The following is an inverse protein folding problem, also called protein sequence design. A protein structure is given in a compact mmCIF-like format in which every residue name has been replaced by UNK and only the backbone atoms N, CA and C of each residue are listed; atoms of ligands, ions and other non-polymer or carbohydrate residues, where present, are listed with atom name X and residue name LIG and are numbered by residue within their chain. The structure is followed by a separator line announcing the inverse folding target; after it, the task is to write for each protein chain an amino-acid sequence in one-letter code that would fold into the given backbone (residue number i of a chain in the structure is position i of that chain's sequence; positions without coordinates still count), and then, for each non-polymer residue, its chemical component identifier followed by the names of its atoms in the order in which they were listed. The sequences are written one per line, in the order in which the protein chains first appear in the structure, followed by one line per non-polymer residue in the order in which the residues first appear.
data_IF_296519160773
#
_entry.id   IF_296519160773
#
_cell.length_a   1.000
_cell.length_b   1.000
_cell.length_c   1.000
_cell.angle_alpha   90.00
_cell.angle_beta   90.00
_cell.angle_gamma   90.00
#
_symmetry.space_group_name_H-M   'P 1'
#
loop_
_entity.id
_entity.type
_entity.pdbx_description
1 polymer ?
#
# COMPACT_ATOMS: atom_id res chain seq x y z
N UNK A 1 -76.29 -7.51 -52.59
CA UNK A 1 -75.51 -7.33 -52.20
C UNK A 1 -74.04 -8.50 -52.29
N UNK A 2 -72.57 -7.54 -52.80
CA UNK A 2 -72.02 -8.80 -52.78
C UNK A 2 -70.91 -8.68 -51.31
N UNK A 3 -70.87 -9.55 -50.43
CA UNK A 3 -70.43 -9.87 -49.53
C UNK A 3 -68.71 -10.39 -49.98
N UNK A 4 -68.11 -9.33 -49.28
CA UNK A 4 -66.89 -10.06 -49.57
C UNK A 4 -66.06 -10.50 -48.03
N UNK A 5 -66.01 -11.84 -48.36
CA UNK A 5 -65.32 -12.82 -47.32
C UNK A 5 -63.69 -12.42 -46.89
N UNK A 6 -64.01 -11.98 -46.38
CA UNK A 6 -62.34 -11.80 -45.83
C UNK A 6 -61.67 -12.65 -45.35
N UNK A 7 -60.67 -13.38 -45.59
CA UNK A 7 -59.98 -14.35 -44.49
C UNK A 7 -59.38 -14.10 -43.80
N UNK A 8 -60.12 -14.67 -42.22
CA UNK A 8 -59.73 -14.25 -40.93
C UNK A 8 -58.51 -15.26 -40.81
N UNK A 9 -57.60 -14.61 -40.35
CA UNK A 9 -55.86 -15.16 -39.84
C UNK A 9 -55.98 -15.47 -38.54
N UNK A 10 -55.81 -16.38 -37.61
CA UNK A 10 -55.60 -16.53 -36.44
C UNK A 10 -54.51 -15.28 -35.73
N UNK A 11 -54.86 -15.14 -34.79
CA UNK A 11 -53.81 -13.96 -33.71
C UNK A 11 -52.71 -14.87 -33.36
N UNK A 12 -51.10 -14.49 -33.85
CA UNK A 12 -50.59 -15.07 -33.23
C UNK A 12 -50.41 -15.37 -31.57
N UNK A 13 -49.82 -16.21 -30.94
CA UNK A 13 -50.40 -16.14 -29.56
C UNK A 13 -48.92 -15.46 -28.90
N UNK A 14 -49.12 -14.59 -27.50
CA UNK A 14 -48.45 -14.11 -26.45
C UNK A 14 -47.13 -14.69 -26.41
N UNK A 15 -46.18 -14.17 -27.04
CA UNK A 15 -45.03 -15.04 -26.41
C UNK A 15 -44.25 -14.21 -25.26
N UNK A 16 -43.98 -14.67 -24.08
CA UNK A 16 -43.18 -14.69 -23.40
C UNK A 16 -41.44 -14.24 -23.65
N UNK A 17 -41.43 -12.51 -23.55
CA UNK A 17 -39.93 -12.21 -23.87
C UNK A 17 -39.49 -12.22 -22.49
N UNK A 18 -38.40 -12.72 -22.52
CA UNK A 18 -37.39 -12.99 -21.13
C UNK A 18 -36.51 -11.79 -21.20
N UNK A 19 -36.96 -10.73 -19.87
CA UNK A 19 -36.57 -10.18 -20.15
C UNK A 19 -35.43 -9.61 -18.58
N UNK A 20 -34.14 -9.48 -19.01
CA UNK A 20 -32.78 -9.54 -17.91
C UNK A 20 -32.11 -8.68 -17.63
N UNK A 21 -33.42 -7.09 -18.16
CA UNK A 21 -32.10 -6.17 -18.13
C UNK A 21 -32.52 -5.33 -16.42
N UNK A 22 -32.95 -5.57 -15.00
CA UNK A 22 -33.15 -5.66 -14.22
C UNK A 22 -31.64 -6.79 -13.51
N UNK A 23 -31.42 -8.09 -13.88
CA UNK A 23 -30.24 -8.62 -13.58
C UNK A 23 -28.91 -7.80 -14.15
N UNK A 24 -29.21 -7.84 -14.74
CA UNK A 24 -27.60 -6.88 -15.60
C UNK A 24 -27.62 -5.42 -14.71
N UNK A 25 -28.28 -4.84 -13.99
CA UNK A 25 -28.79 -3.63 -13.78
C UNK A 25 -27.95 -3.90 -12.00
N UNK A 26 -28.15 -5.12 -11.56
CA UNK A 26 -27.84 -5.32 -9.86
C UNK A 26 -26.62 -6.23 -9.84
N UNK A 27 -25.56 -6.68 -11.27
CA UNK A 27 -24.65 -7.37 -11.53
C UNK A 27 -23.48 -6.26 -11.91
N UNK A 28 -24.01 -5.02 -12.75
CA UNK A 28 -23.26 -4.10 -12.89
C UNK A 28 -23.01 -3.08 -11.76
N UNK A 29 -23.82 -3.01 -10.73
CA UNK A 29 -24.12 -2.01 -9.49
C UNK A 29 -23.29 -2.82 -8.94
N UNK A 30 -23.32 -4.26 -8.09
CA UNK A 30 -22.72 -4.98 -7.51
C UNK A 30 -20.99 -5.09 -7.60
N UNK A 31 -20.57 -5.47 -8.82
CA UNK A 31 -19.80 -5.05 -9.31
C UNK A 31 -18.57 -3.92 -8.93
N UNK A 32 -19.64 -2.78 -9.54
CA UNK A 32 -19.01 -1.31 -9.40
C UNK A 32 -18.94 -1.19 -7.47
N UNK A 33 -19.74 -2.06 -6.79
CA UNK A 33 -19.83 -1.11 -5.46
C UNK A 33 -18.46 -2.25 -4.71
N UNK A 34 -18.01 -3.22 -5.39
CA UNK A 34 -17.02 -4.17 -4.92
C UNK A 34 -15.50 -3.44 -5.44
N UNK A 35 -15.45 -3.11 -6.55
CA UNK A 35 -14.65 -2.04 -6.99
C UNK A 35 -14.62 -1.02 -5.92
N UNK A 36 -15.61 -0.26 -5.74
CA UNK A 36 -15.37 1.00 -5.05
C UNK A 36 -14.83 0.39 -3.38
N UNK A 37 -15.28 -0.80 -2.97
CA UNK A 37 -14.90 -0.68 -1.66
C UNK A 37 -13.22 -1.22 -1.72
N UNK A 38 -12.75 -2.14 -3.03
CA UNK A 38 -11.06 -2.77 -2.99
C UNK A 38 -10.48 -1.09 -3.30
N UNK A 39 -11.07 0.03 -3.55
CA UNK A 39 -9.77 1.29 -4.15
C UNK A 39 -10.62 2.01 -2.78
N UNK A 40 -11.09 1.81 -1.55
CA UNK A 40 -11.26 2.50 -0.77
C UNK A 40 -10.45 1.85 0.21
N UNK A 41 -10.32 0.47 0.23
CA UNK A 41 -9.39 -0.03 1.20
C UNK A 41 -7.42 -0.45 0.65
N UNK A 42 -7.48 -0.12 -0.96
CA UNK A 42 -6.13 0.11 -1.14
C UNK A 42 -5.55 1.44 -0.75
N UNK A 43 -6.98 2.40 -0.47
CA UNK A 43 -6.48 4.05 0.18
C UNK A 43 -5.88 4.05 1.36
N UNK A 44 -7.11 3.11 2.09
CA UNK A 44 -6.87 2.97 3.36
C UNK A 44 -5.34 2.75 4.00
N UNK A 45 -4.98 1.46 3.05
CA UNK A 45 -4.06 1.28 3.52
C UNK A 45 -2.49 1.96 3.17
N UNK A 46 -2.85 2.52 1.77
CA UNK A 46 -1.94 3.71 1.50
C UNK A 46 -1.81 4.98 2.54
N UNK A 47 -2.85 5.28 2.57
CA UNK A 47 -2.62 5.81 4.26
C UNK A 47 -1.95 5.61 5.66
N UNK A 48 -2.01 4.57 5.79
CA UNK A 48 -1.75 3.87 7.01
C UNK A 48 -0.34 3.47 6.63
N UNK A 49 0.25 3.11 5.75
CA UNK A 49 1.83 3.01 5.54
C UNK A 49 2.56 4.25 5.04
N UNK A 50 2.00 5.49 4.34
CA UNK A 50 2.35 6.90 4.77
C UNK A 50 2.34 7.39 5.90
N UNK A 51 1.55 7.33 6.89
CA UNK A 51 1.43 7.34 8.49
C UNK A 51 2.13 6.40 9.32
N UNK A 52 3.03 5.44 8.67
CA UNK A 52 4.11 4.32 9.42
C UNK A 52 5.17 5.24 8.96
N UNK A 53 5.52 5.88 10.36
CA UNK A 53 6.70 6.98 9.91
C UNK A 53 8.04 5.73 9.83
N UNK A 54 8.40 6.16 8.81
CA UNK A 54 9.76 5.04 8.41
C UNK A 54 10.95 5.66 9.04
N UNK A 55 11.06 5.15 10.43
CA UNK A 55 12.11 5.11 11.65
C UNK A 55 13.21 5.09 10.71
N UNK A 56 13.25 3.98 9.74
CA UNK A 56 14.74 3.81 8.35
C UNK A 56 15.02 5.01 7.92
N UNK A 57 13.94 5.93 7.48
CA UNK A 57 14.16 6.91 6.75
C UNK A 57 14.38 8.18 7.46
N UNK A 58 14.37 8.31 8.57
CA UNK A 58 14.64 9.57 9.70
C UNK A 58 15.76 9.13 10.14
N UNK A 59 16.24 8.22 10.51
CA UNK A 59 17.54 7.42 11.08
C UNK A 59 18.58 7.48 10.00
N UNK A 60 18.11 7.07 8.74
CA UNK A 60 18.97 7.55 7.53
C UNK A 60 19.52 9.43 7.23
N UNK A 61 18.32 10.04 7.91
CA UNK A 61 18.35 11.07 7.97
C UNK A 61 19.54 12.22 8.97
N UNK A 62 19.38 11.74 10.10
CA UNK A 62 19.84 11.98 11.56
C UNK A 62 21.48 11.27 11.04
N UNK A 63 21.54 9.88 11.24
CA UNK A 63 22.98 9.46 10.28
C UNK A 63 23.72 10.65 9.40
N UNK A 64 22.96 11.15 8.25
CA UNK A 64 23.54 11.89 7.49
C UNK A 64 23.76 13.66 8.25
N UNK A 65 23.07 13.72 9.22
CA UNK A 65 23.05 14.98 9.78
C UNK A 65 23.92 14.84 10.90
N UNK A 66 24.62 13.79 11.20
CA UNK A 66 25.45 14.34 12.85
C UNK A 66 26.83 15.24 12.27
N UNK A 67 26.48 15.91 13.05
CA UNK A 67 27.86 16.84 13.88
C UNK A 67 29.30 16.28 14.28
N UNK A 68 30.37 16.06 13.52
CA UNK A 68 31.51 14.85 13.71
C UNK A 68 32.37 15.76 14.74
N UNK A 69 32.27 17.33 15.19
CA UNK A 69 33.14 17.88 15.86
C UNK A 69 33.00 17.38 17.31
N UNK A 70 31.95 16.82 17.98
CA UNK A 70 31.78 16.50 19.25
C UNK A 70 31.68 14.60 18.67
N UNK A 71 33.08 14.13 18.64
CA UNK A 71 33.61 12.78 18.88
C UNK A 71 32.79 11.82 19.57
N UNK A 72 32.62 12.39 20.96
CA UNK A 72 32.20 11.11 21.82
C UNK A 72 30.66 10.83 21.60
N UNK A 73 29.83 12.42 21.37
CA UNK A 73 28.28 12.29 21.21
C UNK A 73 27.77 11.79 19.19
N UNK A 74 29.05 11.99 19.02
CA UNK A 74 28.85 11.11 17.24
C UNK A 74 28.85 10.11 17.22
N UNK A 75 29.66 9.43 18.05
CA UNK A 75 29.96 8.09 18.05
C UNK A 75 28.69 7.18 18.74
N UNK A 76 28.57 8.09 20.01
CA UNK A 76 26.89 7.60 20.57
C UNK A 76 25.68 7.61 19.65
N UNK A 77 25.58 7.93 18.53
CA UNK A 77 24.66 8.92 18.00
C UNK A 77 24.68 7.77 16.83
N UNK A 78 25.68 7.56 16.27
CA UNK A 78 26.20 6.61 15.01
C UNK A 78 25.83 4.70 15.78
N UNK A 79 26.80 5.32 16.76
CA UNK A 79 25.63 4.01 17.37
C UNK A 79 24.27 3.25 17.68
N UNK A 80 23.20 4.03 17.56
CA UNK A 80 22.07 4.39 18.56
C UNK A 80 21.37 4.31 16.73
N UNK A 81 21.74 4.99 15.67
CA UNK A 81 20.69 5.17 14.40
C UNK A 81 21.51 3.67 13.43
N UNK A 82 22.58 3.57 13.73
CA UNK A 82 23.22 2.55 12.89
C UNK A 82 22.75 1.48 13.19
N UNK A 83 22.10 1.07 14.46
CA UNK A 83 21.42 -0.26 14.79
C UNK A 83 20.75 -0.85 13.88
N UNK A 84 19.75 -0.23 13.72
CA UNK A 84 18.04 -0.18 13.00
C UNK A 84 18.91 -0.72 10.97
N UNK A 85 20.00 -0.27 10.98
CA UNK A 85 20.10 -1.12 9.07
C UNK A 85 21.27 -2.65 9.46
N UNK A 86 21.70 -2.71 11.29
CA UNK A 86 22.29 -3.86 11.37
C UNK A 86 21.56 -5.12 10.75
N UNK A 87 20.21 -5.66 10.91
CA UNK A 87 19.85 -6.91 10.46
C UNK A 87 19.09 -6.82 8.85
N UNK A 88 19.85 -6.08 8.03
CA UNK A 88 19.25 -5.85 6.58
C UNK A 88 19.95 -6.82 5.54
N UNK A 89 21.18 -7.12 6.43
CA UNK A 89 21.97 -8.45 5.63
C UNK A 89 23.04 -8.90 6.49
N UNK A 90 23.81 -10.24 6.33
CA UNK A 90 24.52 -10.56 7.15
C UNK A 90 26.05 -9.52 6.54
N UNK A 91 26.16 -8.97 5.32
CA UNK A 91 27.01 -7.87 5.63
C UNK A 91 26.72 -6.66 6.08
N UNK A 92 25.37 -5.91 6.30
CA UNK A 92 25.12 -4.94 6.92
C UNK A 92 25.57 -5.22 8.37
N UNK A 93 25.29 -6.45 8.97
CA UNK A 93 25.80 -6.77 10.38
C UNK A 93 27.20 -6.52 10.84
N UNK A 94 28.13 -7.52 9.87
CA UNK A 94 29.29 -7.43 9.71
C UNK A 94 30.02 -5.47 9.51
N UNK A 95 29.35 -4.96 8.64
CA UNK A 95 29.48 -3.52 8.65
C UNK A 95 29.21 -2.67 10.24
N UNK A 96 27.99 -3.09 10.87
CA UNK A 96 27.48 -2.07 11.68
C UNK A 96 28.90 -2.50 13.21
N UNK A 97 29.18 -4.00 13.57
CA UNK A 97 29.69 -4.79 14.33
C UNK A 97 31.36 -4.00 13.74
N UNK A 98 32.00 -3.92 12.80
CA UNK A 98 32.97 -3.13 12.44
C UNK A 98 33.54 -1.89 12.89
N UNK A 99 32.09 -0.77 12.03
CA UNK A 99 31.91 0.18 12.92
C UNK A 99 31.68 0.54 14.29
N UNK A 100 30.91 -0.14 15.49
CA UNK A 100 31.37 0.30 16.56
C UNK A 100 32.58 -0.71 17.67
N UNK A 101 33.20 -1.50 16.94
CA UNK A 101 34.70 -1.47 17.04
C UNK A 101 35.29 -0.54 17.41
N UNK A 102 35.36 0.48 16.28
CA UNK A 102 35.77 1.11 15.77
C UNK A 102 35.76 2.43 17.00
N UNK A 103 34.15 2.63 17.12
CA UNK A 103 34.01 3.83 17.41
C UNK A 103 33.61 4.16 19.31
N UNK A 104 33.90 2.59 19.85
CA UNK A 104 34.57 2.20 21.19
C UNK A 104 35.27 3.15 21.77
N UNK A 105 36.52 3.61 20.89
CA UNK A 105 37.70 4.09 21.82
C UNK A 105 36.85 5.93 22.03
N UNK A 106 35.82 6.30 21.07
CA UNK A 106 35.50 7.31 21.42
C UNK A 106 34.59 8.03 21.95
N UNK A 107 33.52 6.76 22.44
CA UNK A 107 32.27 6.50 23.72
C UNK A 107 32.93 7.06 25.03
N UNK A 108 33.99 6.69 25.39
CA UNK A 108 34.59 7.05 26.67
C UNK A 108 35.44 8.27 26.64
N UNK A 109 35.95 9.19 25.65
CA UNK A 109 36.66 10.16 25.60
C UNK A 109 36.37 11.16 26.74
N UNK A 110 36.94 11.54 27.31
CA UNK A 110 37.22 12.78 28.90
C UNK A 110 37.24 13.66 27.65
N UNK A 111 35.82 14.43 28.09
CA UNK A 111 35.51 16.12 27.51
C UNK A 111 36.87 16.86 27.64
#
# INVERSE_FOLDING_TARGET
MQNFDIPLHDIKPIVEIGEYSFYYFLFLSTVAFLVACVIVYLLYLWFKRKKAFNVRKEHKKLLNGIDLSDTKKAAYLVTLYGATFSRDSARHAQMYQNVMNRLEAYKYKKN
#
